data_IF_935231434939
#
_entry.id   IF_935231434939
#
_cell.length_a   1.000
_cell.length_b   1.000
_cell.length_c   1.000
_cell.angle_alpha   90.00
_cell.angle_beta   90.00
_cell.angle_gamma   90.00
#
_symmetry.space_group_name_H-M   'P 1'
#
loop_
_entity.id
_entity.type
_entity.pdbx_description
1 polymer ?
#
# COMPACT_ATOMS: atom_id res chain seq x y z
N UNK A 1 17.89 9.18 10.24
CA UNK A 1 17.69 9.35 8.69
C UNK A 1 16.40 9.44 8.69
N UNK A 2 16.42 10.85 7.81
CA UNK A 2 15.29 11.15 7.10
C UNK A 2 14.81 10.34 5.63
N UNK A 3 13.93 9.59 5.99
CA UNK A 3 13.09 8.89 4.85
C UNK A 3 12.09 9.41 4.52
N UNK A 4 11.92 9.48 3.26
CA UNK A 4 10.96 10.46 2.44
C UNK A 4 9.42 9.48 2.53
N UNK A 5 8.38 10.07 2.27
CA UNK A 5 7.07 9.03 2.09
C UNK A 5 7.35 8.75 0.59
N UNK A 6 6.47 7.20 0.95
CA UNK A 6 6.28 6.54 -0.45
C UNK A 6 5.03 7.15 -1.11
N UNK A 7 5.49 7.17 -2.55
CA UNK A 7 4.35 7.44 -3.80
C UNK A 7 3.38 6.35 -3.89
N UNK A 8 2.09 7.05 -4.25
CA UNK A 8 0.76 6.40 -4.63
C UNK A 8 1.20 4.53 -5.44
N UNK A 9 2.66 4.89 -6.15
CA UNK A 9 2.76 3.82 -6.94
C UNK A 9 3.47 2.49 -5.71
N UNK A 10 4.36 2.98 -5.10
CA UNK A 10 5.16 2.46 -3.55
C UNK A 10 4.47 1.97 -2.35
N UNK A 11 3.63 2.96 -2.83
CA UNK A 11 2.22 2.19 -1.48
C UNK A 11 1.29 1.58 -1.84
N UNK A 12 1.37 1.21 -3.27
CA UNK A 12 0.69 0.13 -3.45
C UNK A 12 1.30 -0.94 -3.94
N UNK A 13 2.78 -1.16 -4.59
CA UNK A 13 3.62 -2.66 -3.79
C UNK A 13 3.81 -2.83 -2.43
N UNK A 14 3.81 -2.21 -1.59
CA UNK A 14 3.69 -2.69 -0.10
C UNK A 14 2.71 -3.09 0.46
N UNK A 15 1.27 -2.49 -0.53
CA UNK A 15 0.22 -3.38 0.47
C UNK A 15 -0.08 -4.45 -0.84
N UNK A 16 0.51 -4.22 -1.11
CA UNK A 16 0.60 -6.15 -2.38
C UNK A 16 1.09 -6.93 -1.73
N UNK A 17 2.38 -6.94 -1.26
CA UNK A 17 3.04 -7.53 -0.39
C UNK A 17 2.43 -8.10 0.92
N UNK A 18 1.63 -7.00 2.08
CA UNK A 18 1.37 -7.22 3.04
C UNK A 18 0.16 -8.10 3.24
N UNK A 19 -1.05 -8.11 1.65
CA UNK A 19 -2.13 -8.53 1.42
C UNK A 19 -1.84 -9.20 0.92
N UNK A 20 -0.39 -10.16 0.50
CA UNK A 20 -0.44 -11.14 -0.52
C UNK A 20 -0.95 -12.81 0.16
N UNK A 21 -0.89 -12.92 1.17
CA UNK A 21 -1.68 -14.18 2.07
C UNK A 21 -2.97 -13.83 2.37
N UNK A 22 -3.77 -12.84 2.29
CA UNK A 22 -5.21 -12.73 2.19
C UNK A 22 -6.34 -13.05 1.05
N UNK A 23 -7.17 -13.82 1.81
CA UNK A 23 -7.95 -14.10 0.64
C UNK A 23 -8.58 -12.68 0.09
N UNK A 24 -8.52 -11.77 -1.13
CA UNK A 24 -8.59 -10.92 -1.93
C UNK A 24 -9.92 -11.36 -2.99
N UNK A 25 -10.79 -10.80 -3.21
CA UNK A 25 -11.57 -10.90 -4.65
C UNK A 25 -10.68 -10.67 -5.83
N UNK A 26 -11.27 -11.21 -6.53
CA UNK A 26 -10.27 -11.21 -8.37
C UNK A 26 -10.23 -10.45 -8.77
N UNK A 27 -11.38 -9.57 -8.03
CA UNK A 27 -11.17 -7.50 -8.84
C UNK A 27 -10.59 -6.48 -7.52
N UNK A 28 -9.78 -7.09 -6.61
CA UNK A 28 -9.49 -6.24 -5.90
C UNK A 28 -8.42 -5.41 -6.18
N UNK A 29 -9.06 -3.93 -5.77
CA UNK A 29 -8.36 -2.53 -6.90
C UNK A 29 -7.15 -2.27 -5.26
N UNK A 30 -5.94 -2.01 -5.66
CA UNK A 30 -4.73 -1.82 -4.73
C UNK A 30 -4.62 -0.62 -5.43
N UNK A 31 -5.34 -0.06 -6.19
CA UNK A 31 -4.56 1.20 -6.83
C UNK A 31 -5.60 2.05 -5.88
N UNK A 32 -7.19 1.61 -5.69
CA UNK A 32 -8.08 2.66 -4.55
C UNK A 32 -7.48 2.61 -3.20
N UNK A 33 -7.19 1.61 -2.61
CA UNK A 33 -6.10 1.51 -1.62
C UNK A 33 -5.25 2.25 -1.24
N UNK A 34 -4.47 2.33 -2.65
CA UNK A 34 -2.88 3.17 -2.55
C UNK A 34 -3.10 4.34 -2.19
N UNK A 35 -4.47 5.29 -3.01
CA UNK A 35 -5.10 6.59 -3.01
C UNK A 35 -5.11 7.10 -1.51
N UNK A 36 -6.47 5.81 -1.23
CA UNK A 36 -7.15 6.39 -0.05
C UNK A 36 -5.56 6.35 1.31
N UNK A 37 -4.20 6.04 1.35
CA UNK A 37 -3.63 5.92 2.41
C UNK A 37 -2.37 6.50 1.73
N UNK A 38 -2.42 8.05 1.20
CA UNK A 38 -2.01 9.50 1.23
C UNK A 38 -1.18 9.46 2.18
N UNK A 39 -0.04 10.07 2.15
CA UNK A 39 0.69 10.30 3.56
C UNK A 39 1.07 9.09 4.53
N UNK A 40 0.74 7.98 4.37
CA UNK A 40 0.94 6.94 5.17
C UNK A 40 2.38 6.36 5.01
N UNK A 41 3.11 6.67 5.58
CA UNK A 41 4.63 5.59 5.37
C UNK A 41 4.20 4.30 5.41
N UNK A 42 6.01 3.24 4.97
CA UNK A 42 5.78 2.01 4.89
C UNK A 42 5.45 1.33 6.57
N UNK A 43 5.74 2.25 7.57
CA UNK A 43 5.51 1.65 8.93
C UNK A 43 4.27 1.28 9.17
N UNK A 44 3.25 2.88 8.66
CA UNK A 44 1.99 2.93 8.69
C UNK A 44 1.14 2.09 8.16
N UNK A 45 1.66 1.28 6.95
CA UNK A 45 0.59 0.77 5.68
C UNK A 45 0.62 -1.02 6.82
N UNK A 46 1.71 -1.31 7.30
CA UNK A 46 2.56 -2.86 7.92
C UNK A 46 1.40 -3.20 9.50
#
# INVERSE_FOLDING_TARGET
IYVDLPDAENRMKILSIILSQERLETNFKFDELANATEGYSGSDLK
#
